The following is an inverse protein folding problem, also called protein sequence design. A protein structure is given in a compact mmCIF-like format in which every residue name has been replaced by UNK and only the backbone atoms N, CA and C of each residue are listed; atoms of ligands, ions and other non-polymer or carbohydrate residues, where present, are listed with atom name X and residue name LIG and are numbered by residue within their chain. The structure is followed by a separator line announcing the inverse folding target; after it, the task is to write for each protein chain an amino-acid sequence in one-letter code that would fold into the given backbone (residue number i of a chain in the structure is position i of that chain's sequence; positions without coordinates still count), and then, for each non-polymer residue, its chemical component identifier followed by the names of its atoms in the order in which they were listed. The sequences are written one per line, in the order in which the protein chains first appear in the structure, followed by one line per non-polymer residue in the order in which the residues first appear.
data_IF_556200988093
#
_entry.id   IF_556200988093
#
_cell.length_a   1.000
_cell.length_b   1.000
_cell.length_c   1.000
_cell.angle_alpha   90.00
_cell.angle_beta   90.00
_cell.angle_gamma   90.00
#
_symmetry.space_group_name_H-M   'P 1'
#
loop_
_entity.id
_entity.type
_entity.pdbx_description
1 polymer ?
#
# COMPACT_ATOMS: atom_id res chain seq x y z
N UNK A 1 -6.22 3.53 12.15
CA UNK A 1 -7.31 2.34 12.31
C UNK A 1 -6.52 0.93 12.76
N UNK A 2 -5.26 0.48 12.52
CA UNK A 2 -4.33 -0.71 12.46
C UNK A 2 -3.99 -0.60 14.14
N UNK A 3 -4.05 0.31 14.70
CA UNK A 3 -3.47 0.48 16.45
C UNK A 3 -4.85 -0.11 16.79
N UNK A 4 -6.03 0.63 16.17
CA UNK A 4 -7.33 0.62 17.47
C UNK A 4 -7.92 -1.29 16.58
N UNK A 5 -7.61 -1.48 15.85
CA UNK A 5 -7.55 -2.87 15.19
C UNK A 5 -6.66 -4.16 15.83
N UNK A 6 -5.80 -3.40 16.33
CA UNK A 6 -4.50 -4.59 16.75
C UNK A 6 -4.58 -4.60 18.47
N UNK A 7 -6.08 -4.03 18.95
CA UNK A 7 -5.82 -3.86 20.27
C UNK A 7 -4.85 -2.44 21.07
N UNK A 8 -4.04 -2.02 20.42
CA UNK A 8 -3.00 -1.12 21.04
C UNK A 8 -3.66 -0.05 21.25
N UNK A 9 -3.54 1.06 22.23
CA UNK A 9 -3.43 2.59 22.03
C UNK A 9 -2.91 2.56 21.07
N UNK A 10 -3.88 3.93 20.08
CA UNK A 10 -3.14 4.67 19.21
C UNK A 10 -1.83 5.52 19.74
N UNK A 11 -0.99 5.61 18.64
CA UNK A 11 0.79 6.39 19.45
C UNK A 11 0.12 7.50 18.93
N UNK A 12 0.31 8.54 20.05
CA UNK A 12 0.07 9.88 20.35
C UNK A 12 1.05 10.87 19.69
N UNK A 13 2.49 10.14 20.00
CA UNK A 13 3.62 11.19 19.48
C UNK A 13 4.65 10.72 18.38
N UNK A 14 3.87 11.23 16.89
CA UNK A 14 4.67 10.78 15.60
C UNK A 14 5.94 11.80 15.35
N UNK A 15 6.83 11.62 15.70
CA UNK A 15 8.18 12.79 15.80
C UNK A 15 8.64 13.31 14.55
N UNK A 16 8.12 12.42 13.25
CA UNK A 16 8.02 12.48 11.82
C UNK A 16 6.74 12.35 11.30
N UNK A 17 6.86 13.24 10.38
CA UNK A 17 5.41 12.85 9.12
C UNK A 17 5.69 13.03 8.23
N UNK A 18 5.38 12.44 7.26
CA UNK A 18 5.80 11.39 5.85
C UNK A 18 4.46 12.04 5.03
N UNK A 19 4.25 12.71 3.74
CA UNK A 19 3.38 13.07 2.76
C UNK A 19 3.71 11.36 1.71
N UNK A 20 4.38 11.25 1.81
CA UNK A 20 4.89 9.86 1.08
C UNK A 20 5.28 8.54 1.39
N UNK A 21 4.66 7.44 0.93
CA UNK A 21 4.94 6.27 1.71
C UNK A 21 6.62 6.09 1.16
N UNK A 22 7.23 5.87 0.35
CA UNK A 22 8.70 5.92 -0.25
C UNK A 22 9.31 7.06 0.66
N UNK A 23 9.03 8.07 1.51
CA UNK A 23 9.85 8.87 2.15
C UNK A 23 9.84 8.11 3.40
N UNK A 24 8.38 7.76 3.87
CA UNK A 24 8.09 7.21 5.09
C UNK A 24 9.06 6.00 5.21
N UNK A 25 9.31 4.63 4.30
CA UNK A 25 9.59 3.45 4.18
C UNK A 25 11.25 4.26 4.14
N UNK A 26 11.66 4.66 3.29
CA UNK A 26 13.38 5.12 3.35
C UNK A 26 13.92 5.70 5.05
N UNK A 27 13.36 6.50 5.89
CA UNK A 27 13.12 6.94 7.51
C UNK A 27 13.48 5.63 7.43
N UNK A 28 12.27 5.10 7.56
CA UNK A 28 12.10 3.56 8.76
C UNK A 28 13.70 2.44 8.11
N UNK A 29 13.69 2.12 6.96
CA UNK A 29 15.18 1.74 6.52
C UNK A 29 16.38 2.36 7.15
N UNK A 30 16.78 4.05 7.30
CA UNK A 30 17.70 4.25 8.14
C UNK A 30 17.84 3.96 9.08
N UNK A 31 16.44 3.42 9.85
CA UNK A 31 16.70 3.30 11.56
C UNK A 31 15.70 4.62 12.05
N UNK A 32 14.85 5.49 11.39
CA UNK A 32 14.45 6.67 12.31
C UNK A 32 13.17 6.32 12.68
N UNK A 33 13.02 5.47 12.93
CA UNK A 33 11.61 4.79 13.67
C UNK A 33 10.92 3.43 12.78
N UNK A 34 9.91 3.38 12.88
CA UNK A 34 9.19 2.16 12.32
C UNK A 34 7.58 3.00 11.83
N UNK A 35 7.11 2.16 10.50
CA UNK A 35 6.08 2.51 9.38
C UNK A 35 5.09 1.47 9.53
N UNK A 36 3.94 1.60 9.56
CA UNK A 36 2.96 0.61 9.14
C UNK A 36 3.09 0.30 7.52
N UNK A 37 3.15 -0.43 7.04
CA UNK A 37 3.70 -0.79 5.69
C UNK A 37 2.71 -1.69 4.76
N UNK A 38 2.40 -1.31 3.68
CA UNK A 38 1.69 -2.12 2.60
C UNK A 38 2.41 -3.25 2.13
N UNK A 39 1.96 -4.00 2.76
CA UNK A 39 2.34 -5.58 2.36
C UNK A 39 3.20 -5.76 0.76
N UNK A 40 2.25 -5.17 -0.36
CA UNK A 40 3.61 -5.54 -2.12
C UNK A 40 4.21 -4.17 -1.60
N UNK A 41 4.33 -3.17 -0.65
CA UNK A 41 5.32 -2.39 -1.21
C UNK A 41 6.52 -2.51 -0.45
N UNK A 42 6.54 -3.58 0.48
CA UNK A 42 7.61 -3.44 1.32
C UNK A 42 8.10 -5.22 1.61
N UNK A 43 7.77 -5.77 0.64
CA UNK A 43 7.38 -7.33 0.38
C UNK A 43 9.23 -7.22 0.33
N UNK A 44 9.86 -6.88 -1.05
CA UNK A 44 11.30 -6.84 -1.00
C UNK A 44 12.22 -6.22 -0.15
N UNK A 45 12.39 -5.13 0.59
CA UNK A 45 12.65 -4.67 1.95
C UNK A 45 12.63 -5.68 2.87
N UNK A 46 11.41 -6.21 2.73
CA UNK A 46 11.42 -7.36 4.00
C UNK A 46 12.53 -8.76 3.68
N UNK A 47 12.33 -8.65 2.50
CA UNK A 47 13.10 -9.80 1.84
C UNK A 47 14.89 -9.92 1.90
N UNK A 48 14.94 -8.32 1.68
CA UNK A 48 16.48 -8.33 1.81
C UNK A 48 17.37 -7.64 3.05
N UNK A 49 16.01 -7.93 4.13
CA UNK A 49 16.86 -7.23 5.76
C UNK A 49 16.86 -6.03 5.80
N UNK A 50 16.43 -4.99 4.88
CA UNK A 50 16.30 -3.49 4.70
C UNK A 50 15.35 -3.33 5.60
N UNK A 51 14.11 -4.14 6.01
CA UNK A 51 13.33 -4.00 7.00
C UNK A 51 12.87 -5.38 8.01
N UNK A 52 12.57 -5.07 8.76
CA UNK A 52 12.34 -6.16 9.74
C UNK A 52 10.29 -6.08 10.51
N UNK A 53 9.98 -7.29 10.04
CA UNK A 53 8.39 -7.20 10.80
C UNK A 53 8.66 -6.91 12.56
N UNK A 54 7.84 -6.29 12.99
CA UNK A 54 7.53 -6.29 14.07
C UNK A 54 6.21 -6.85 14.73
N UNK A 55 5.13 -7.09 14.09
CA UNK A 55 3.86 -7.20 14.48
C UNK A 55 3.39 -8.15 13.19
N UNK A 56 3.00 -9.43 13.98
CA UNK A 56 1.70 -10.62 13.07
C UNK A 56 0.84 -9.91 12.76
N UNK A 57 0.26 -8.77 13.51
CA UNK A 57 -1.05 -8.28 13.14
C UNK A 57 -1.15 -7.77 11.44
N UNK A 58 -2.26 -8.04 10.91
CA UNK A 58 -2.36 -7.51 9.20
C UNK A 58 -3.95 -7.03 9.18
N UNK A 59 -3.89 -5.64 9.03
CA UNK A 59 -4.98 -4.69 8.99
C UNK A 59 -5.32 -5.29 7.36
N UNK A 60 -6.22 -6.25 7.29
CA UNK A 60 -6.80 -6.16 5.97
C UNK A 60 -7.68 -4.90 5.08
N UNK A 61 -7.26 -4.63 4.25
CA UNK A 61 -8.20 -2.97 4.28
C UNK A 61 -9.10 -4.07 2.93
N UNK A 62 -10.33 -3.67 3.42
CA UNK A 62 -11.85 -3.84 2.63
C UNK A 62 -11.89 -3.22 1.39
N UNK A 63 -10.92 -1.86 1.24
CA UNK A 63 -11.05 -1.33 0.39
C UNK A 63 -10.05 -1.62 -0.60
N UNK A 64 -10.59 -1.80 -2.45
CA UNK A 64 -9.81 -2.44 -3.42
C UNK A 64 -9.25 -1.31 -4.16
N UNK A 65 -8.34 -0.94 -5.33
CA UNK A 65 -7.79 -0.12 -5.65
C UNK A 65 -9.14 0.03 -7.51
N UNK A 66 -9.94 0.95 -7.77
CA UNK A 66 -10.67 1.41 -9.38
C UNK A 66 -10.41 1.84 -10.48
N UNK A 67 -10.39 1.23 -11.37
CA UNK A 67 -10.46 2.10 -12.25
C UNK A 67 -11.73 2.96 -12.97
N UNK A 68 -11.79 4.22 -12.50
CA UNK A 68 -12.62 5.10 -12.41
C UNK A 68 -13.25 6.22 -14.48
N UNK A 69 -14.06 6.45 -14.44
CA UNK A 69 -14.28 7.40 -15.53
C UNK A 69 -15.37 8.35 -15.22
N UNK A 70 -15.86 9.07 -15.98
CA UNK A 70 -17.17 10.29 -15.66
C UNK A 70 -18.15 9.19 -16.10
N UNK A 71 -19.52 9.05 -15.52
CA UNK A 71 -20.88 8.26 -15.65
C UNK A 71 -21.39 8.64 -17.16
N UNK A 72 -21.01 9.69 -17.28
CA UNK A 72 -21.81 10.53 -18.42
C UNK A 72 -21.28 9.64 -19.68
N UNK A 73 -19.95 9.37 -19.71
CA UNK A 73 -18.84 9.30 -20.85
C UNK A 73 -18.85 7.85 -21.13
N UNK A 74 -18.89 7.18 -22.15
CA UNK A 74 -18.67 6.06 -22.75
C UNK A 74 -17.25 5.74 -22.46
N UNK A 75 -16.48 4.96 -22.35
CA UNK A 75 -14.87 5.06 -23.06
C UNK A 75 -14.44 4.94 -24.65
N UNK A 76 -13.53 5.55 -24.58
CA UNK A 76 -13.50 5.56 -26.10
C UNK A 76 -13.00 4.45 -26.75
N UNK A 77 -12.03 4.00 -27.99
CA UNK A 77 -11.92 2.60 -28.44
C UNK A 77 -10.32 2.51 -27.78
N UNK A 78 -9.46 3.65 -27.68
CA UNK A 78 -8.29 3.76 -27.06
C UNK A 78 -8.19 3.50 -25.48
N UNK A 79 -9.24 3.68 -24.84
CA UNK A 79 -9.20 3.83 -23.06
C UNK A 79 -9.94 2.27 -22.66
N UNK A 80 -10.52 1.66 -23.75
CA UNK A 80 -11.16 0.61 -23.56
C UNK A 80 -9.93 -0.51 -23.94
N UNK A 81 -9.27 -0.40 -25.04
CA UNK A 81 -7.70 -1.04 -24.99
C UNK A 81 -7.22 -0.83 -23.99
N UNK A 82 -6.45 0.23 -23.19
CA UNK A 82 -6.08 0.39 -22.38
C UNK A 82 -6.38 -0.30 -20.96
N UNK A 83 -7.72 -0.37 -20.66
CA UNK A 83 -8.66 -1.12 -19.44
C UNK A 83 -8.04 -2.67 -19.36
N UNK A 84 -8.84 -3.03 -21.12
CA UNK A 84 -8.19 -4.66 -21.28
C UNK A 84 -6.93 -4.91 -20.95
N UNK A 85 -5.56 -3.95 -21.27
CA UNK A 85 -4.64 -4.54 -21.29
C UNK A 85 -4.44 -4.54 -20.04
N UNK A 86 -4.36 -3.64 -18.91
CA UNK A 86 -4.64 -3.28 -17.88
C UNK A 86 -5.20 -4.54 -17.05
N UNK A 87 -6.07 -5.23 -17.02
CA UNK A 87 -6.87 -6.14 -16.30
C UNK A 87 -5.99 -7.76 -16.58
N UNK A 88 -5.68 -7.32 -17.60
CA UNK A 88 -5.19 -8.68 -18.34
C UNK A 88 -3.67 -9.03 -17.77
N UNK A 89 -2.89 -7.46 -17.39
CA UNK A 89 -1.57 -7.43 -16.28
C UNK A 89 -1.94 -8.02 -14.70
N UNK A 90 -3.13 -7.56 -14.58
CA UNK A 90 -3.36 -7.87 -12.83
C UNK A 90 -4.18 -9.42 -12.74
N UNK A 91 -4.58 -10.04 -13.60
CA UNK A 91 -4.68 -11.34 -13.72
C UNK A 91 -3.61 -12.32 -13.36
N UNK A 92 -2.42 -12.11 -13.89
CA UNK A 92 -1.03 -12.88 -14.05
C UNK A 92 -0.27 -11.80 -12.57
N UNK A 93 -0.76 -11.48 -11.74
CA UNK A 93 0.04 -10.89 -10.29
C UNK A 93 -0.84 -11.95 -9.75
N UNK A 94 -2.17 -12.70 -9.69
CA UNK A 94 -3.19 -12.91 -8.28
C UNK A 94 -2.87 -14.54 -8.64
N UNK A 95 -1.88 -15.11 -9.44
CA UNK A 95 -1.48 -16.58 -9.68
C UNK A 95 -0.36 -16.41 -8.89
#
# INVERSE_FOLDING_TARGET
EWFAASGLAGHSQRSHRFDSFVAAMEAAKSGAGALLGSRPLIEAALKDNLLVRLSDFELSSPSGHFLTWPSSSRLSGAEQDFRRWLLSRLASISA
#
